data_IF_312693230330
#
_entry.id   IF_312693230330
#
_cell.length_a   1.000
_cell.length_b   1.000
_cell.length_c   1.000
_cell.angle_alpha   90.00
_cell.angle_beta   90.00
_cell.angle_gamma   90.00
#
_symmetry.space_group_name_H-M   'P 1'
#
loop_
_entity.id
_entity.type
_entity.pdbx_description
1 polymer ?
#
# COMPACT_ATOMS: atom_id res chain seq x y z
N UNK A 1 -15.72 6.96 -1.23
CA UNK A 1 -15.10 7.81 -0.25
C UNK A 1 -15.66 8.39 0.76
N UNK A 2 -15.30 7.91 1.59
CA UNK A 2 -15.56 8.14 3.27
C UNK A 2 -15.49 9.98 3.58
N UNK A 3 -16.16 10.53 3.90
CA UNK A 3 -15.84 12.23 3.99
C UNK A 3 -15.73 11.56 5.69
N UNK A 4 -14.51 12.57 5.98
CA UNK A 4 -13.60 12.16 7.40
C UNK A 4 -14.51 13.33 8.13
N UNK A 5 -14.88 12.74 9.66
CA UNK A 5 -15.12 13.60 10.51
C UNK A 5 -13.97 14.57 10.93
N UNK A 6 -14.45 15.80 11.64
CA UNK A 6 -13.73 16.94 11.89
C UNK A 6 -12.48 16.31 13.26
N UNK A 7 -12.66 15.06 13.54
CA UNK A 7 -12.07 14.58 15.39
C UNK A 7 -10.97 13.67 14.62
N UNK A 8 -11.28 12.86 13.43
CA UNK A 8 -10.63 11.83 12.57
C UNK A 8 -9.56 12.85 11.87
N UNK A 9 -9.94 13.63 11.45
CA UNK A 9 -8.68 14.91 10.77
C UNK A 9 -7.91 15.52 11.58
N UNK A 10 -8.15 15.75 13.32
CA UNK A 10 -7.49 16.42 13.78
C UNK A 10 -6.40 14.91 14.88
N UNK A 11 -7.01 13.63 14.26
CA UNK A 11 -6.23 12.59 15.03
C UNK A 11 -4.91 12.57 13.72
N UNK A 12 -5.35 12.85 12.66
CA UNK A 12 -4.29 13.17 11.33
C UNK A 12 -3.31 14.10 12.24
N UNK A 13 -3.94 15.27 12.11
CA UNK A 13 -2.72 16.27 12.46
C UNK A 13 -2.06 16.43 14.12
N UNK A 14 -2.61 15.57 14.92
CA UNK A 14 -1.96 15.33 15.75
C UNK A 14 -0.47 15.11 16.02
N UNK A 15 0.41 14.68 15.43
CA UNK A 15 1.86 14.15 15.59
C UNK A 15 2.69 15.19 14.37
N UNK A 16 1.42 16.99 14.34
CA UNK A 16 1.68 17.78 13.60
C UNK A 16 1.61 18.70 14.20
N UNK A 17 1.56 19.41 15.47
CA UNK A 17 1.32 20.75 16.38
C UNK A 17 2.71 21.99 15.74
N UNK A 18 3.23 21.81 14.55
CA UNK A 18 3.65 23.26 13.81
C UNK A 18 4.07 22.61 12.77
N UNK A 19 4.62 23.09 11.68
CA UNK A 19 5.40 22.99 10.21
C UNK A 19 6.62 22.08 10.73
N UNK A 20 7.39 22.68 11.45
CA UNK A 20 8.58 21.78 11.77
C UNK A 20 8.64 20.43 12.12
N UNK A 21 7.22 20.34 12.25
CA UNK A 21 7.47 18.66 12.68
C UNK A 21 7.21 17.99 11.33
N UNK A 22 6.48 18.79 9.95
CA UNK A 22 6.26 17.84 8.47
C UNK A 22 7.07 17.79 8.22
N UNK A 23 8.72 17.95 8.32
CA UNK A 23 9.85 17.94 7.13
C UNK A 23 9.99 15.91 6.69
N UNK A 24 9.62 15.11 7.06
CA UNK A 24 9.20 13.79 6.78
C UNK A 24 8.01 13.54 6.27
N UNK A 25 6.96 14.06 6.10
CA UNK A 25 5.87 14.05 4.93
C UNK A 25 6.27 15.00 4.11
N UNK A 26 6.95 15.67 4.11
CA UNK A 26 6.99 16.56 2.81
C UNK A 26 8.03 16.56 1.90
N UNK A 27 9.24 15.00 2.81
CA UNK A 27 10.52 14.93 2.04
C UNK A 27 9.54 13.30 1.19
N UNK A 28 9.06 12.72 2.15
CA UNK A 28 8.46 11.46 1.24
C UNK A 28 7.85 11.21 0.11
N UNK A 29 7.48 12.03 -0.56
CA UNK A 29 6.70 11.91 -2.18
C UNK A 29 8.15 12.06 -3.00
N UNK A 30 9.17 12.96 -2.60
CA UNK A 30 10.23 12.61 -3.36
C UNK A 30 11.15 11.57 -3.09
N UNK A 31 11.07 10.89 -2.21
CA UNK A 31 12.12 9.54 -2.10
C UNK A 31 11.63 8.36 -2.70
N UNK A 32 10.33 8.81 -3.55
CA UNK A 32 9.39 7.60 -4.70
C UNK A 32 10.88 7.39 -5.59
N UNK A 33 11.48 6.03 -5.46
CA UNK A 33 12.14 6.21 -7.19
C UNK A 33 11.66 6.20 -8.23
N UNK A 34 11.57 7.08 -8.89
CA UNK A 34 11.04 7.74 -10.13
C UNK A 34 11.70 7.49 -11.26
N UNK A 35 13.18 7.34 -11.19
CA UNK A 35 14.17 7.03 -12.35
C UNK A 35 15.36 5.96 -12.02
N UNK A 36 15.99 5.19 -12.60
CA UNK A 36 16.90 4.33 -12.74
C UNK A 36 18.21 4.79 -11.69
N UNK A 37 18.60 6.43 -11.91
CA UNK A 37 19.51 7.20 -11.53
C UNK A 37 19.46 7.37 -10.09
N UNK A 38 18.44 6.79 -9.62
CA UNK A 38 18.18 7.06 -8.25
C UNK A 38 18.91 5.69 -7.39
N UNK A 39 19.97 6.20 -6.24
CA UNK A 39 20.40 4.79 -5.88
C UNK A 39 19.39 3.50 -4.89
N UNK A 40 18.01 4.48 -4.18
CA UNK A 40 17.16 3.51 -3.75
C UNK A 40 16.41 2.58 -5.27
N UNK A 41 16.53 2.75 -6.58
CA UNK A 41 16.45 2.27 -7.67
C UNK A 41 16.99 0.72 -7.25
N UNK A 42 18.38 0.18 -7.37
CA UNK A 42 19.04 -0.47 -7.32
C UNK A 42 18.68 -1.30 -5.71
N UNK A 43 19.03 -0.86 -5.12
CA UNK A 43 18.27 -1.11 -3.56
C UNK A 43 17.06 -1.83 -3.54
N UNK A 44 15.91 -1.36 -4.90
CA UNK A 44 14.76 -2.00 -4.52
C UNK A 44 14.94 -2.94 -5.65
N UNK A 45 15.77 -3.14 -6.62
CA UNK A 45 15.66 -3.89 -7.48
C UNK A 45 16.48 -5.33 -7.17
N UNK A 46 17.37 -5.07 -6.11
CA UNK A 46 17.84 -6.26 -5.60
C UNK A 46 16.72 -6.62 -4.57
N UNK A 47 16.13 -6.40 -3.88
CA UNK A 47 14.80 -6.46 -3.33
C UNK A 47 13.96 -7.43 -3.97
N UNK A 48 13.48 -6.94 -5.62
CA UNK A 48 12.35 -7.78 -6.40
C UNK A 48 13.45 -8.72 -6.62
N UNK A 49 14.68 -8.89 -6.75
CA UNK A 49 15.38 -10.67 -6.97
C UNK A 49 15.37 -11.51 -6.17
N UNK A 50 15.09 -10.93 -4.60
CA UNK A 50 14.25 -12.02 -3.30
C UNK A 50 13.02 -11.87 -3.55
N UNK A 51 11.93 -11.38 -3.50
CA UNK A 51 10.67 -11.57 -4.28
C UNK A 51 10.34 -12.48 -5.04
N UNK A 52 11.10 -12.53 -6.15
CA UNK A 52 11.01 -13.17 -7.38
C UNK A 52 11.17 -14.64 -7.08
N UNK A 53 12.05 -14.99 -5.73
CA UNK A 53 11.90 -16.24 -4.65
C UNK A 53 11.18 -16.57 -3.68
N UNK A 54 10.66 -15.47 -3.64
CA UNK A 54 9.77 -16.15 -2.85
C UNK A 54 8.23 -16.63 -2.93
N UNK A 55 8.16 -17.95 -1.96
CA UNK A 55 7.82 -18.76 -2.17
C UNK A 55 6.00 -18.90 -0.93
N UNK A 56 6.48 -18.44 0.16
CA UNK A 56 5.56 -18.09 0.69
C UNK A 56 4.13 -17.48 0.53
N UNK A 57 2.88 -17.74 1.38
CA UNK A 57 2.04 -17.12 0.67
C UNK A 57 2.08 -15.67 0.67
N UNK A 58 1.34 -14.83 -0.80
CA UNK A 58 1.54 -13.81 -0.67
C UNK A 58 -0.10 -13.27 -1.08
N UNK A 59 -0.41 -12.51 -0.31
CA UNK A 59 -1.78 -11.84 -0.76
C UNK A 59 -1.86 -10.82 -1.56
N UNK A 60 -2.83 -10.35 -2.23
CA UNK A 60 -3.02 -9.07 -2.91
C UNK A 60 -4.71 -8.31 -2.64
N UNK A 61 -4.65 -7.16 -1.74
CA UNK A 61 -6.17 -6.84 -1.63
C UNK A 61 -6.18 -5.30 -2.07
N UNK A 62 -5.93 -4.52 -2.94
CA UNK A 62 -6.00 -3.53 -3.67
C UNK A 62 -7.76 -2.95 -3.56
N UNK A 63 -7.58 -2.04 -3.74
CA UNK A 63 -9.51 -1.03 -3.60
C UNK A 63 -8.92 -0.79 -5.10
N UNK A 64 -10.31 -0.32 -5.69
CA UNK A 64 -10.61 -0.31 -6.79
C UNK A 64 -10.76 1.60 -7.62
N UNK A 65 -10.63 2.05 -6.35
CA UNK A 65 -10.61 3.55 -6.54
C UNK A 65 -9.43 4.49 -6.07
N UNK A 66 -8.30 3.85 -6.00
CA UNK A 66 -6.97 4.35 -6.44
C UNK A 66 -6.25 4.69 -7.15
N UNK A 67 -6.17 5.76 -7.85
CA UNK A 67 -5.46 6.22 -9.29
C UNK A 67 -4.12 5.70 -9.14
N UNK A 68 -3.31 6.81 -8.51
CA UNK A 68 -2.09 5.96 -7.85
C UNK A 68 -1.17 4.85 -7.82
N UNK A 69 -1.98 3.71 -7.22
CA UNK A 69 -1.40 2.49 -7.20
C UNK A 69 -2.17 1.85 -8.02
N UNK A 70 -3.09 2.02 -8.84
CA UNK A 70 -3.77 1.02 -9.81
C UNK A 70 -3.29 0.15 -10.42
N UNK A 71 -3.17 -1.26 -10.61
CA UNK A 71 -2.77 -2.20 -11.39
C UNK A 71 -1.19 -2.36 -10.82
N UNK A 72 -0.76 -1.93 -9.87
CA UNK A 72 0.50 -2.38 -9.20
C UNK A 72 0.71 -3.89 -8.70
N UNK A 73 -0.95 -4.29 -8.26
CA UNK A 73 -1.13 -5.46 -8.20
C UNK A 73 -1.07 -6.69 -8.89
N UNK A 74 -1.12 -6.42 -10.41
CA UNK A 74 -0.80 -7.42 -11.39
C UNK A 74 0.53 -7.77 -11.34
N UNK A 75 1.37 -6.74 -10.97
CA UNK A 75 2.83 -6.93 -11.03
C UNK A 75 3.17 -8.18 -9.78
N UNK A 76 2.92 -7.84 -8.76
CA UNK A 76 3.01 -8.42 -7.95
C UNK A 76 2.46 -10.08 -7.94
N UNK A 77 1.77 -10.45 -8.25
CA UNK A 77 0.75 -11.61 -8.52
C UNK A 77 1.64 -12.59 -9.81
N UNK A 78 2.05 -11.32 -10.62
CA UNK A 78 2.90 -12.32 -11.90
C UNK A 78 3.99 -13.06 -11.39
N UNK A 79 4.54 -12.21 -10.76
CA UNK A 79 6.01 -11.82 -10.07
C UNK A 79 6.60 -12.53 -8.91
N UNK A 80 5.42 -12.53 -7.77
CA UNK A 80 5.76 -13.35 -6.35
C UNK A 80 5.87 -15.01 -7.34
N UNK A 81 6.20 -15.97 -6.80
CA UNK A 81 5.65 -17.13 -6.61
C UNK A 81 4.73 -17.04 -5.56
N UNK A 82 4.53 -16.96 -4.38
CA UNK A 82 3.63 -17.59 -3.70
C UNK A 82 2.84 -16.67 -3.06
N UNK A 83 2.33 -15.73 -4.21
CA UNK A 83 1.07 -15.00 -4.60
C UNK A 83 -0.18 -16.05 -5.45
N UNK A 84 0.88 -16.70 -6.53
CA UNK A 84 -0.14 -17.95 -6.67
C UNK A 84 -1.11 -19.09 -6.15
N UNK A 85 -2.36 -18.70 -6.81
CA UNK A 85 -3.34 -19.69 -6.24
C UNK A 85 -3.73 -18.91 -4.84
N UNK A 86 -3.16 -17.93 -4.30
CA UNK A 86 -3.79 -17.27 -3.40
C UNK A 86 -5.22 -16.66 -3.58
N UNK A 87 -6.14 -16.31 -2.60
CA UNK A 87 -7.26 -15.68 -2.94
C UNK A 87 -7.58 -14.18 -3.25
N UNK A 88 -6.63 -13.49 -3.93
CA UNK A 88 -6.72 -12.37 -4.18
C UNK A 88 -7.88 -11.53 -4.66
N UNK A 89 -8.03 -10.27 -3.56
CA UNK A 89 -9.19 -9.69 -4.54
C UNK A 89 -9.45 -8.51 -4.81
N UNK A 90 -10.49 -7.77 -5.10
CA UNK A 90 -10.25 -6.02 -5.19
C UNK A 90 -11.67 -5.31 -4.06
N UNK A 91 -10.41 -4.89 -3.12
CA UNK A 91 -11.33 -4.11 -2.42
C UNK A 91 -12.35 -2.95 -2.92
N UNK A 92 -14.06 -2.91 -3.25
CA UNK A 92 -14.67 -1.92 -3.74
C UNK A 92 -15.15 -1.30 -3.15
N UNK A 93 -14.89 0.42 -3.72
CA UNK A 93 -15.26 1.78 -2.82
C UNK A 93 -14.34 2.30 -1.98
N UNK A 94 -13.75 1.78 -2.03
CA UNK A 94 -12.35 2.25 -1.02
C UNK A 94 -11.37 3.12 -2.14
N UNK A 95 -10.42 3.96 -1.70
CA UNK A 95 -9.61 4.55 -2.31
C UNK A 95 -8.17 4.73 -1.87
N UNK A 96 -7.35 5.50 -1.93
CA UNK A 96 -5.91 5.72 -1.01
C UNK A 96 -5.50 5.35 -0.52
N UNK A 97 -6.34 5.74 0.77
CA UNK A 97 -6.53 5.28 1.93
C UNK A 97 -7.26 4.23 2.68
N UNK A 98 -7.50 3.46 1.66
CA UNK A 98 -8.70 2.38 1.93
C UNK A 98 -8.72 1.92 3.07
N UNK A 99 -8.16 1.87 4.28
CA UNK A 99 -8.31 1.10 5.55
C UNK A 99 -9.19 2.40 6.08
N UNK A 100 -9.10 3.69 5.76
CA UNK A 100 -10.07 4.64 6.40
C UNK A 100 -11.61 4.21 5.69
N UNK A 101 -11.73 3.81 4.50
CA UNK A 101 -13.03 3.37 3.48
C UNK A 101 -13.66 1.98 3.66
N UNK A 102 -12.83 1.51 4.28
CA UNK A 102 -12.83 -0.26 4.05
C UNK A 102 -12.26 -1.11 5.17
N UNK A 103 -12.01 -0.29 6.28
CA UNK A 103 -11.05 -1.09 7.06
C UNK A 103 -11.30 -2.44 7.31
N UNK A 104 -13.02 -2.81 8.04
CA UNK A 104 -13.54 -4.04 8.57
C UNK A 104 -13.42 -4.98 7.47
N UNK A 105 -13.56 -4.63 5.85
CA UNK A 105 -13.36 -5.52 4.87
C UNK A 105 -11.77 -6.13 4.78
N UNK A 106 -10.96 -4.66 4.73
CA UNK A 106 -9.86 -5.46 4.39
C UNK A 106 -9.45 -6.17 5.76
N UNK A 107 -9.88 -6.03 6.83
CA UNK A 107 -9.75 -7.01 8.47
C UNK A 107 -10.32 -8.19 8.09
N UNK A 108 -11.11 -8.34 7.19
CA UNK A 108 -11.70 -9.73 6.80
C UNK A 108 -10.99 -10.26 6.46
N UNK A 109 -10.80 -10.03 4.94
CA UNK A 109 -9.91 -10.71 3.92
C UNK A 109 -8.65 -10.98 4.80
N UNK A 110 -8.17 -9.94 5.87
CA UNK A 110 -6.62 -10.72 6.32
C UNK A 110 -6.95 -11.83 7.03
N UNK A 111 -8.09 -11.50 7.94
CA UNK A 111 -8.92 -13.11 8.79
C UNK A 111 -9.06 -14.10 8.24
N UNK A 112 -9.59 -13.92 6.61
CA UNK A 112 -10.30 -15.33 6.24
C UNK A 112 -8.84 -15.88 5.36
N UNK A 113 -7.65 -15.08 5.27
CA UNK A 113 -6.56 -15.47 4.48
C UNK A 113 -5.56 -16.29 5.68
N UNK A 114 -5.65 -15.62 7.11
CA UNK A 114 -4.71 -16.40 7.39
C UNK A 114 -5.10 -17.63 8.50
N UNK A 115 -6.86 -18.00 8.22
CA UNK A 115 -6.96 -19.25 8.55
C UNK A 115 -6.60 -20.40 8.16
#
# INVERSE_FOLDING_TARGET
>A
MTKLSEEVLKAYDAPFPSEEYKAGARKFPSLVPVSMDIEEAENNIKAWEILKEWKKPFLTAFSDSDPITKGADIIFRRRIPGAKSQPHTTIKGGGHFLQEDKGEELAEVFLNWVK
#
